data_IF_424459974740
#
_entry.id   IF_424459974740
#
_cell.length_a   1.000
_cell.length_b   1.000
_cell.length_c   1.000
_cell.angle_alpha   90.00
_cell.angle_beta   90.00
_cell.angle_gamma   90.00
#
_symmetry.space_group_name_H-M   'P 1'
#
loop_
_entity.id
_entity.type
_entity.pdbx_description
1 polymer ?
#
# COMPACT_ATOMS: atom_id res chain seq x y z
N UNK A 1 15.21 3.95 15.49
CA UNK A 1 13.56 3.25 15.89
C UNK A 1 12.59 3.35 14.62
N UNK A 2 11.98 2.47 13.91
CA UNK A 2 11.47 2.64 12.49
C UNK A 2 10.03 2.90 13.14
N UNK A 3 9.40 3.68 12.74
CA UNK A 3 8.21 4.10 12.74
C UNK A 3 6.93 3.37 11.63
N UNK A 4 5.61 2.44 11.82
CA UNK A 4 4.97 1.92 10.93
C UNK A 4 3.89 3.23 10.34
N UNK A 5 4.01 2.86 8.92
CA UNK A 5 3.12 4.15 8.10
C UNK A 5 2.13 4.59 9.00
N UNK A 6 2.25 5.62 9.09
CA UNK A 6 1.07 6.69 9.99
C UNK A 6 -0.44 6.54 8.96
N UNK A 7 -1.17 6.21 9.82
CA UNK A 7 -2.86 5.93 9.72
C UNK A 7 -3.54 7.48 8.44
N UNK A 8 -2.64 8.22 9.27
CA UNK A 8 -3.09 9.87 8.20
C UNK A 8 -2.20 10.20 7.46
N UNK A 9 -1.25 9.37 7.02
CA UNK A 9 -0.17 9.68 5.81
C UNK A 9 -0.48 9.42 4.39
N UNK A 10 -0.50 9.84 3.47
CA UNK A 10 -0.70 9.30 1.72
C UNK A 10 0.30 8.84 1.25
N UNK A 11 -0.49 7.48 1.10
CA UNK A 11 0.98 6.40 0.15
C UNK A 11 0.54 6.93 -1.05
N UNK A 12 1.74 7.04 -1.67
CA UNK A 12 2.22 7.50 -3.21
C UNK A 12 3.32 6.41 -3.93
N UNK A 13 3.12 5.52 -4.52
CA UNK A 13 4.15 5.26 -5.21
C UNK A 13 5.32 5.82 -6.00
N UNK A 14 6.58 5.46 -5.87
CA UNK A 14 7.69 6.69 -6.07
C UNK A 14 7.50 6.26 -7.54
N UNK A 15 8.41 7.46 -8.11
CA UNK A 15 8.49 7.25 -10.05
C UNK A 15 9.36 6.28 -10.35
N UNK A 16 8.91 5.60 -10.84
CA UNK A 16 9.83 4.33 -11.67
C UNK A 16 8.78 3.09 -11.11
N UNK A 17 7.99 3.09 -10.08
CA UNK A 17 7.46 1.76 -9.52
C UNK A 17 6.12 1.67 -10.34
N UNK A 18 6.07 0.11 -10.50
CA UNK A 18 4.76 -0.34 -10.85
C UNK A 18 4.34 -1.52 -10.08
N UNK A 19 3.22 -2.04 -10.46
CA UNK A 19 2.61 -3.29 -10.03
C UNK A 19 2.17 -4.09 -11.14
N UNK A 20 2.86 -5.23 -11.16
CA UNK A 20 2.67 -5.92 -12.60
C UNK A 20 2.01 -7.37 -11.81
N UNK A 21 1.30 -7.36 -12.80
CA UNK A 21 0.44 -9.15 -13.08
C UNK A 21 1.41 -10.21 -13.96
N UNK A 22 1.96 -11.49 -13.04
CA UNK A 22 2.62 -12.50 -13.81
C UNK A 22 2.04 -13.46 -13.39
N UNK A 23 1.16 -13.73 -14.26
CA UNK A 23 0.49 -15.20 -13.94
C UNK A 23 -0.35 -15.03 -13.03
N UNK A 24 -0.41 -15.91 -11.91
CA UNK A 24 -1.44 -15.80 -11.14
C UNK A 24 -0.46 -14.95 -9.91
N UNK A 25 0.86 -14.72 -9.97
CA UNK A 25 0.86 -13.63 -8.99
C UNK A 25 1.12 -11.97 -9.31
N UNK A 26 1.34 -11.17 -8.31
CA UNK A 26 1.57 -10.18 -8.53
C UNK A 26 2.31 -9.20 -7.58
N UNK A 27 3.01 -8.39 -8.46
CA UNK A 27 4.79 -7.89 -8.12
C UNK A 27 4.42 -6.19 -8.09
N UNK A 28 5.03 -5.88 -7.17
CA UNK A 28 5.43 -3.73 -6.84
C UNK A 28 7.01 -4.29 -7.35
N UNK A 29 7.29 -3.33 -7.63
CA UNK A 29 8.47 -3.67 -8.35
C UNK A 29 8.89 -2.08 -8.63
N UNK A 30 10.36 -1.77 -9.00
CA UNK A 30 10.97 -0.51 -9.32
C UNK A 30 11.92 -0.81 -10.62
N UNK A 31 12.59 0.21 -11.10
CA UNK A 31 13.42 -0.02 -12.24
C UNK A 31 14.72 -0.60 -11.43
N UNK A 32 15.20 -0.79 -10.48
CA UNK A 32 16.55 -1.16 -9.45
C UNK A 32 16.19 -2.50 -9.08
N UNK A 33 14.88 -3.37 -9.58
CA UNK A 33 15.02 -4.76 -9.40
C UNK A 33 14.41 -5.23 -7.71
N UNK A 34 13.91 -3.84 -6.74
CA UNK A 34 13.25 -4.31 -5.50
C UNK A 34 11.82 -4.24 -6.03
N UNK A 35 11.51 -5.59 -5.35
CA UNK A 35 9.98 -6.11 -5.38
C UNK A 35 9.43 -6.42 -4.27
N UNK A 36 8.02 -6.39 -3.85
CA UNK A 36 7.18 -7.03 -3.27
C UNK A 36 6.54 -8.08 -3.51
N UNK A 37 6.48 -9.52 -3.40
CA UNK A 37 5.99 -10.16 -4.42
C UNK A 37 4.61 -10.94 -3.28
N UNK A 38 3.96 -12.03 -3.90
CA UNK A 38 2.88 -12.35 -2.72
C UNK A 38 2.17 -11.87 -2.22
N UNK A 39 1.42 -10.80 -3.18
CA UNK A 39 -0.07 -10.04 -2.31
C UNK A 39 -1.10 -10.43 -2.75
N UNK A 40 -1.51 -10.84 -1.79
CA UNK A 40 -3.38 -11.20 -1.52
C UNK A 40 -4.13 -9.69 -2.25
N UNK A 41 -5.57 -10.58 -2.44
CA UNK A 41 -6.56 -10.01 -3.29
C UNK A 41 -6.28 -8.24 -2.47
N UNK A 42 -6.44 -8.31 -1.56
CA UNK A 42 -6.44 -7.22 -0.82
C UNK A 42 -5.61 -6.35 -0.49
N UNK A 43 -4.61 -7.34 -1.01
CA UNK A 43 -3.11 -6.16 -0.60
C UNK A 43 -3.01 -5.76 -2.17
N UNK A 44 -3.44 -6.57 -2.99
CA UNK A 44 -2.99 -5.52 -4.72
C UNK A 44 -4.00 -4.81 -4.44
N UNK A 45 -5.60 -4.75 -3.94
CA UNK A 45 -6.56 -3.15 -4.11
C UNK A 45 -6.20 -2.30 -3.35
N UNK A 46 -5.49 -2.40 -1.97
CA UNK A 46 -4.65 -1.20 -1.23
C UNK A 46 -3.71 -0.69 -2.35
N UNK A 47 -2.73 -1.51 -2.88
CA UNK A 47 -1.66 -0.90 -4.04
C UNK A 47 -2.41 -0.18 -5.18
N UNK A 48 -3.78 -0.50 -5.71
CA UNK A 48 -3.98 0.46 -6.58
C UNK A 48 -4.94 1.16 -5.85
N UNK A 49 -5.37 1.67 -4.87
CA UNK A 49 -5.88 3.07 -4.17
C UNK A 49 -4.29 3.47 -3.80
N UNK A 50 -3.56 3.39 -3.70
CA UNK A 50 -2.19 4.18 -3.07
C UNK A 50 -1.82 5.31 -4.33
N UNK A 51 -2.63 6.09 -4.87
CA UNK A 51 -2.12 6.80 -5.49
C UNK A 51 -1.81 8.54 -5.00
N UNK A 52 -1.79 8.89 -4.31
CA UNK A 52 -0.85 10.16 -3.65
C UNK A 52 -2.27 10.73 -3.26
N UNK A 53 -3.52 10.56 -3.20
CA UNK A 53 -4.45 11.18 -2.98
C UNK A 53 -5.09 10.93 -2.01
N UNK A 54 -5.36 9.73 -1.34
CA UNK A 54 -5.59 8.86 -0.39
C UNK A 54 -4.96 8.64 1.17
N UNK A 55 -5.46 9.81 1.98
CA UNK A 55 -4.60 8.26 3.33
C UNK A 55 -4.69 7.20 3.43
N UNK A 56 -3.62 6.17 4.38
CA UNK A 56 -3.81 4.65 4.55
C UNK A 56 -4.94 4.65 5.30
N UNK A 57 -5.70 5.33 6.28
CA UNK A 57 -6.91 4.93 6.98
C UNK A 57 -8.35 5.31 5.64
N UNK A 58 -8.04 5.97 4.93
CA UNK A 58 -8.98 5.94 3.55
C UNK A 58 -8.65 4.50 2.56
N UNK A 59 -7.85 4.24 2.54
CA UNK A 59 -7.40 3.41 1.76
C UNK A 59 -8.21 2.05 2.64
N UNK A 60 -7.91 1.57 3.59
CA UNK A 60 -8.12 0.65 4.87
C UNK A 60 -9.82 0.17 4.69
N UNK A 61 -10.30 1.67 4.58
CA UNK A 61 -11.80 1.85 4.84
C UNK A 61 -12.34 1.54 3.84
N UNK A 62 -11.89 1.60 2.51
CA UNK A 62 -12.23 1.37 0.93
C UNK A 62 -12.64 0.14 0.98
N UNK A 63 -11.32 -0.46 0.61
CA UNK A 63 -11.11 -1.86 1.38
C UNK A 63 -11.82 -2.51 2.41
N UNK A 64 -12.14 -2.67 3.73
CA UNK A 64 -12.84 -3.12 4.38
C UNK A 64 -14.31 -2.91 3.63
N UNK A 65 -14.57 -2.21 2.97
CA UNK A 65 -16.07 -2.09 2.78
C UNK A 65 -16.44 -2.81 1.26
N UNK A 66 -15.35 -3.10 0.59
CA UNK A 66 -15.65 -3.49 -0.46
C UNK A 66 -15.69 -5.21 -0.41
N UNK A 67 -14.43 -5.79 0.58
CA UNK A 67 -14.28 -7.17 0.79
C UNK A 67 -15.46 -7.11 2.34
N UNK A 68 -16.05 -6.59 2.87
CA UNK A 68 -17.22 -6.94 3.81
C UNK A 68 -16.02 -7.51 5.13
N UNK A 69 -14.65 -6.59 5.38
CA UNK A 69 -14.14 -7.12 6.09
C UNK A 69 -14.08 -6.50 7.64
N UNK A 70 -13.43 -6.27 8.80
CA UNK A 70 -13.66 -5.49 10.08
C UNK A 70 -12.30 -4.46 9.50
N UNK A 71 -12.38 -3.25 9.88
CA UNK A 71 -12.09 -1.89 9.46
C UNK A 71 -10.52 -1.86 10.10
N UNK A 72 -10.94 -2.37 11.43
CA UNK A 72 -9.72 -2.31 11.94
C UNK A 72 -8.77 -3.25 11.80
N UNK A 73 -9.16 -4.43 11.25
CA UNK A 73 -8.09 -5.19 10.84
C UNK A 73 -7.39 -5.09 9.41
N UNK A 74 -8.11 -4.51 8.67
CA UNK A 74 -8.01 -3.99 7.30
C UNK A 74 -6.35 -3.16 7.91
N UNK A 75 -6.95 -2.22 8.46
CA UNK A 75 -6.12 -0.75 8.74
C UNK A 75 -4.58 -1.56 8.89
N UNK A 76 -4.51 -2.27 10.25
CA UNK A 76 -3.85 -2.54 10.51
C UNK A 76 -2.69 -3.45 9.37
N UNK A 77 -3.61 -4.57 9.10
CA UNK A 77 -2.66 -4.99 8.02
C UNK A 77 -2.46 -4.17 6.81
N UNK A 78 -3.18 -3.03 6.25
CA UNK A 78 -2.57 -2.31 5.11
C UNK A 78 -1.65 -1.49 6.24
N UNK A 79 -1.65 -1.06 7.13
CA UNK A 79 -0.14 -0.03 7.63
C UNK A 79 0.77 -1.05 7.60
N UNK A 80 0.71 -2.03 7.96
CA UNK A 80 2.28 -2.94 7.59
C UNK A 80 2.44 -3.14 6.44
N UNK A 81 1.59 -3.79 5.37
CA UNK A 81 2.19 -3.67 4.43
C UNK A 81 3.00 -2.57 3.53
N UNK A 82 2.10 -1.47 4.13
CA UNK A 82 2.93 -0.21 3.46
C UNK A 82 3.72 0.15 4.06
N UNK A 83 4.01 -0.38 5.19
CA UNK A 83 5.75 -0.15 6.48
C UNK A 83 6.62 -0.86 5.09
N UNK A 84 5.90 -2.30 5.10
CA UNK A 84 7.04 -2.94 4.11
C UNK A 84 7.11 -2.20 2.97
N UNK A 85 6.16 -1.36 1.85
CA UNK A 85 6.77 -1.13 0.51
C UNK A 85 7.70 -0.06 0.84
N UNK A 86 7.64 0.61 1.82
CA UNK A 86 8.26 2.16 2.33
C UNK A 86 10.04 1.61 2.60
N UNK A 87 9.99 0.66 3.30
CA UNK A 87 11.00 0.10 4.12
C UNK A 87 12.21 -0.36 2.71
N UNK A 88 11.17 -0.55 1.65
CA UNK A 88 11.70 -1.48 0.30
C UNK A 88 11.93 0.04 -0.75
N UNK A 89 11.51 1.12 -0.16
CA UNK A 89 11.68 2.49 -0.92
C UNK A 89 10.73 2.33 -2.29
N UNK A 90 9.69 1.39 -2.55
CA UNK A 90 8.61 1.33 -3.39
C UNK A 90 7.65 2.40 -3.53
N UNK A 91 7.31 2.81 -2.04
CA UNK A 91 6.65 4.45 -1.90
C UNK A 91 6.66 5.34 -0.64
N UNK A 92 6.41 6.54 -1.24
CA UNK A 92 6.60 7.53 -0.14
C UNK A 92 5.52 7.90 0.63
N UNK A 93 5.85 8.49 2.06
CA UNK A 93 4.55 8.53 2.94
C UNK A 93 4.58 10.27 2.81
N UNK A 94 3.45 10.24 2.18
CA UNK A 94 3.09 12.14 2.28
C UNK A 94 2.30 12.34 3.16
N UNK A 95 2.45 13.72 3.87
CA UNK A 95 1.57 14.47 4.67
C UNK A 95 -0.03 14.66 3.84
N UNK A 96 -0.73 14.48 4.81
CA UNK A 96 -2.25 14.98 4.53
C UNK A 96 -2.20 16.41 3.73
N UNK A 97 -2.64 16.94 2.52
CA UNK A 97 -2.92 18.11 2.23
C UNK A 97 -4.59 18.42 2.33
N UNK A 98 -4.23 19.54 3.27
CA UNK A 98 -5.44 20.53 3.67
C UNK A 98 -6.25 21.36 2.98
#
# INVERSE_FOLDING_TARGET
MSADFGADRVPRPREGVSGERFGSDFIVLDADGRTLRGLNATAVRVWQLCDGTRTARSVAEQVAKEYSMDARQVLTDTLRFLTDLARLGLIDELQEVR
#
